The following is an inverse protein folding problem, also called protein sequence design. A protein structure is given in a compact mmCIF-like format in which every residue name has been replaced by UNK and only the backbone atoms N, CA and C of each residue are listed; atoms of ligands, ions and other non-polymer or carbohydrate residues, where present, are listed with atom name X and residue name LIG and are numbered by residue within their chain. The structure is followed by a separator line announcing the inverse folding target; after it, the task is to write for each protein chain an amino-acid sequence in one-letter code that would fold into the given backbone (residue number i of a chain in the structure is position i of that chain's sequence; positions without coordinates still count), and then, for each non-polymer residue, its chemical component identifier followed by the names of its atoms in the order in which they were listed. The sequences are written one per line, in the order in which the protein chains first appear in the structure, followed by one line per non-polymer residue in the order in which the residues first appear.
data_IF_786163633096
#
_entry.id   IF_786163633096
#
_cell.length_a   1.000
_cell.length_b   1.000
_cell.length_c   1.000
_cell.angle_alpha   90.00
_cell.angle_beta   90.00
_cell.angle_gamma   90.00
#
_symmetry.space_group_name_H-M   'P 1'
#
loop_
_entity.id
_entity.type
_entity.pdbx_description
1 polymer ?
#
# COMPACT_ATOMS: atom_id res chain seq x y z
N UNK A 1 15.73 -27.31 -7.25
CA UNK A 1 14.67 -27.27 -8.35
C UNK A 1 14.47 -28.74 -8.90
N UNK A 2 13.08 -29.14 -9.09
CA UNK A 2 13.09 -30.15 -10.16
C UNK A 2 11.81 -29.70 -11.15
N UNK A 3 11.93 -30.18 -12.24
CA UNK A 3 10.91 -29.81 -13.43
C UNK A 3 9.28 -29.64 -13.13
N UNK A 4 8.82 -30.56 -11.98
CA UNK A 4 7.88 -30.49 -11.59
C UNK A 4 7.67 -29.40 -10.99
N UNK A 5 8.67 -28.68 -9.82
CA UNK A 5 7.89 -27.85 -8.73
C UNK A 5 8.12 -26.34 -10.14
N UNK A 6 8.47 -26.10 -11.20
CA UNK A 6 8.23 -25.13 -12.17
C UNK A 6 7.37 -25.19 -12.62
N UNK A 7 6.54 -26.16 -12.64
CA UNK A 7 5.29 -26.21 -13.30
C UNK A 7 3.86 -26.06 -12.10
N UNK A 8 4.25 -25.97 -10.86
CA UNK A 8 3.56 -25.66 -9.99
C UNK A 8 3.66 -24.57 -9.65
N UNK A 9 4.98 -23.73 -9.91
CA UNK A 9 5.23 -22.23 -9.78
C UNK A 9 4.63 -21.48 -10.60
N UNK A 10 4.31 -21.97 -11.91
CA UNK A 10 3.57 -21.54 -13.15
C UNK A 10 2.10 -21.56 -12.98
N UNK A 11 1.41 -22.78 -12.87
CA UNK A 11 -0.08 -22.81 -12.14
C UNK A 11 -0.24 -21.97 -11.19
N UNK A 12 0.02 -21.48 -10.52
CA UNK A 12 0.48 -21.17 -8.93
C UNK A 12 0.15 -19.32 -9.42
N UNK A 13 0.77 -19.11 -10.78
CA UNK A 13 0.46 -17.43 -10.49
C UNK A 13 -1.38 -17.71 -11.40
N UNK A 14 -2.16 -18.35 -11.60
CA UNK A 14 -3.68 -17.74 -11.90
C UNK A 14 -4.33 -18.86 -10.61
N UNK A 15 -3.58 -18.87 -9.23
CA UNK A 15 -4.35 -19.29 -8.19
C UNK A 15 -4.25 -18.39 -7.16
N UNK A 16 -5.67 -18.10 -6.08
CA UNK A 16 -5.63 -17.30 -5.06
C UNK A 16 -4.64 -18.03 -4.28
N UNK A 17 -4.27 -16.88 -3.01
CA UNK A 17 -3.66 -17.27 -2.01
C UNK A 17 -4.05 -18.87 -1.26
N UNK A 18 -5.29 -19.03 -1.35
CA UNK A 18 -6.41 -20.13 -0.95
C UNK A 18 -5.73 -21.07 -1.40
N UNK A 19 -6.42 -20.85 -2.51
CA UNK A 19 -5.76 -22.10 -3.54
C UNK A 19 -4.63 -22.39 -3.72
N UNK A 20 -3.60 -21.54 -3.13
CA UNK A 20 -2.19 -22.15 -3.14
C UNK A 20 -2.04 -22.87 -1.94
N UNK A 21 -2.58 -22.45 -0.67
CA UNK A 21 -2.31 -23.33 0.18
C UNK A 21 -2.98 -24.31 0.11
N UNK A 22 -4.44 -24.60 0.21
CA UNK A 22 -4.81 -25.97 -0.48
C UNK A 22 -4.08 -26.73 -1.17
N UNK A 23 -3.57 -26.21 -2.50
CA UNK A 23 -2.89 -27.47 -3.41
C UNK A 23 -1.20 -27.61 -2.58
N UNK A 24 -0.82 -26.90 -1.95
CA UNK A 24 0.56 -27.04 -0.87
C UNK A 24 0.20 -28.59 -0.08
N UNK A 25 -1.00 -28.64 0.28
CA UNK A 25 -1.58 -29.25 1.92
C UNK A 25 -1.74 -30.80 0.85
N UNK A 26 -2.03 -30.65 -0.05
CA UNK A 26 -1.93 -32.23 -0.57
C UNK A 26 -0.79 -33.11 -0.09
N UNK A 27 0.23 -33.03 -0.18
CA UNK A 27 1.30 -34.01 0.03
C UNK A 27 2.72 -32.78 0.79
N UNK A 28 3.63 -33.99 1.47
CA UNK A 28 5.17 -33.69 2.65
C UNK A 28 5.46 -32.85 1.00
N UNK A 29 5.92 -33.30 0.21
CA UNK A 29 6.44 -32.40 -1.16
C UNK A 29 5.80 -31.16 -1.68
N UNK A 30 4.81 -31.13 -1.97
CA UNK A 30 3.81 -30.03 -2.26
C UNK A 30 3.39 -29.09 -0.78
N UNK A 31 4.11 -29.50 0.26
CA UNK A 31 4.28 -28.15 1.97
C UNK A 31 5.05 -27.63 1.51
N UNK A 32 6.56 -27.82 0.68
CA UNK A 32 7.57 -27.49 0.47
C UNK A 32 7.09 -26.23 -0.11
N UNK A 33 6.02 -25.92 -1.14
CA UNK A 33 5.83 -25.06 -2.26
C UNK A 33 5.82 -23.97 -1.56
N UNK A 34 4.71 -24.04 -0.55
CA UNK A 34 4.84 -22.38 0.30
C UNK A 34 5.36 -21.65 0.78
N UNK A 35 7.04 -22.07 0.59
CA UNK A 35 7.63 -21.25 0.55
C UNK A 35 8.39 -20.53 -0.71
N UNK A 36 7.92 -21.34 -1.96
CA UNK A 36 8.44 -20.83 -2.99
C UNK A 36 6.90 -19.85 -3.73
N UNK A 37 5.65 -20.20 -3.08
CA UNK A 37 4.67 -19.21 -3.97
C UNK A 37 5.05 -18.23 -3.68
N UNK A 38 4.67 -16.90 -4.04
CA UNK A 38 4.21 -15.72 -4.07
C UNK A 38 2.55 -15.65 -4.05
N UNK A 39 2.49 -14.66 -2.60
CA UNK A 39 0.82 -14.33 -2.55
C UNK A 39 0.45 -13.04 -2.86
N UNK A 40 -0.86 -12.80 -3.68
CA UNK A 40 -0.79 -11.44 -4.24
C UNK A 40 -2.16 -11.03 -3.47
N UNK A 41 -2.88 -11.48 -2.81
CA UNK A 41 -4.52 -11.10 -2.56
C UNK A 41 -3.98 -10.52 -1.22
N UNK A 42 -4.59 -9.56 -0.93
CA UNK A 42 -4.65 -8.75 0.06
C UNK A 42 -4.64 -9.77 1.56
N UNK A 43 -3.84 -9.11 2.30
CA UNK A 43 -4.02 -10.12 3.69
C UNK A 43 -3.55 -9.04 5.01
N UNK A 44 -4.76 -9.01 6.33
CA UNK A 44 -4.14 -9.01 7.09
C UNK A 44 -2.81 -9.24 7.78
N UNK A 45 -1.58 -8.83 8.12
CA UNK A 45 -0.26 -8.88 8.02
C UNK A 45 -0.31 -9.63 10.07
N UNK A 46 -1.15 -9.65 10.46
CA UNK A 46 -1.75 -10.22 12.07
C UNK A 46 -2.08 -11.78 11.66
N UNK A 47 -2.69 -12.12 10.73
CA UNK A 47 -2.99 -13.02 10.52
C UNK A 47 -1.73 -14.26 9.64
N UNK A 48 -0.79 -13.11 9.58
CA UNK A 48 0.48 -14.11 9.00
C UNK A 48 2.04 -14.02 9.85
N UNK A 49 1.88 -13.19 10.66
CA UNK A 49 3.35 -12.73 11.67
C UNK A 49 3.74 -14.15 11.99
N UNK A 50 3.42 -15.42 12.00
CA UNK A 50 4.41 -16.97 12.70
C UNK A 50 4.28 -17.50 11.28
N UNK A 51 3.56 -17.39 9.74
CA UNK A 51 3.74 -18.27 8.82
C UNK A 51 5.59 -18.25 8.48
N UNK A 52 5.96 -18.91 8.27
CA UNK A 52 7.25 -19.56 8.00
C UNK A 52 7.68 -19.34 6.56
N UNK A 53 6.68 -18.46 5.35
CA UNK A 53 6.74 -18.03 4.30
C UNK A 53 6.16 -16.46 4.60
N UNK A 54 6.20 -15.95 5.77
CA UNK A 54 5.62 -14.84 5.79
C UNK A 54 6.46 -13.42 5.07
N UNK A 55 7.78 -13.81 4.28
CA UNK A 55 8.47 -12.71 3.41
C UNK A 55 7.82 -12.81 2.10
N UNK A 56 6.60 -13.91 1.39
CA UNK A 56 6.16 -14.16 -0.03
C UNK A 56 4.80 -13.40 -0.20
N UNK A 57 4.59 -11.98 1.00
CA UNK A 57 3.12 -11.80 0.63
C UNK A 57 3.74 -10.31 -0.11
N UNK A 58 3.02 -10.15 -1.33
CA UNK A 58 2.68 -8.99 -2.08
C UNK A 58 2.20 -7.69 -1.50
N UNK A 59 0.84 -8.15 -0.62
CA UNK A 59 -0.13 -7.41 -0.50
C UNK A 59 -0.52 -7.61 0.90
N UNK A 60 -0.16 -6.46 1.78
CA UNK A 60 -0.81 -6.38 3.27
C UNK A 60 -1.46 -5.52 3.66
N UNK A 61 -2.42 -5.68 4.67
CA UNK A 61 -3.31 -4.47 5.38
C UNK A 61 -2.42 -4.47 6.82
N UNK A 62 -2.33 -3.14 7.19
CA UNK A 62 -2.02 -3.34 8.32
C UNK A 62 -2.87 -2.37 9.17
N UNK A 63 -3.38 -3.18 10.09
CA UNK A 63 -4.19 -2.33 10.91
C UNK A 63 -3.90 -1.98 12.12
N UNK A 64 -4.95 -1.29 13.17
CA UNK A 64 -4.59 -1.05 14.27
C UNK A 64 -4.11 -1.14 15.41
N UNK A 65 -4.38 -3.03 15.32
CA UNK A 65 -4.02 -3.07 16.58
C UNK A 65 -2.29 -3.83 16.29
N UNK A 66 -1.64 -3.41 15.32
CA UNK A 66 -0.48 -3.84 15.48
C UNK A 66 0.23 -2.83 16.14
N UNK A 67 0.97 -4.12 17.28
CA UNK A 67 1.71 -3.57 18.52
C UNK A 67 3.37 -4.40 18.29
N UNK A 68 3.57 -4.72 17.01
CA UNK A 68 5.00 -4.86 17.05
C UNK A 68 5.85 -4.22 16.87
N UNK A 69 6.83 -4.80 16.60
CA UNK A 69 7.95 -4.44 15.89
C UNK A 69 8.32 -4.88 15.16
N UNK A 70 7.94 -5.85 14.30
CA UNK A 70 8.08 -6.54 13.22
C UNK A 70 8.34 -5.55 11.82
N UNK A 71 9.68 -6.20 10.70
CA UNK A 71 9.59 -5.48 10.00
C UNK A 71 8.39 -6.04 8.43
N UNK A 72 8.27 -5.64 7.55
CA UNK A 72 6.68 -5.75 6.87
C UNK A 72 7.67 -6.90 5.67
N UNK A 73 6.54 -8.00 5.07
CA UNK A 73 7.48 -9.00 4.38
C UNK A 73 8.49 -8.17 3.03
N UNK A 74 9.12 -9.11 2.77
CA UNK A 74 10.64 -8.69 2.51
C UNK A 74 9.66 -8.61 0.54
N UNK A 75 8.78 -9.43 0.05
CA UNK A 75 8.54 -9.35 -1.29
C UNK A 75 6.99 -8.19 -1.16
N UNK A 76 6.72 -7.20 -0.43
CA UNK A 76 5.64 -6.49 -0.44
C UNK A 76 5.92 -5.54 -1.31
N UNK A 77 4.75 -5.33 -2.23
CA UNK A 77 4.26 -4.22 -3.06
C UNK A 77 3.47 -3.39 -2.73
N UNK A 78 2.49 -3.52 -2.37
CA UNK A 78 1.02 -3.04 -1.58
C UNK A 78 0.76 -2.95 -0.27
N UNK A 79 0.77 -1.81 0.23
CA UNK A 79 0.72 -1.87 1.89
C UNK A 79 -0.46 -0.95 1.66
N UNK A 80 -1.35 -1.14 2.63
CA UNK A 80 -2.57 -0.55 3.20
C UNK A 80 -2.43 -0.20 4.61
N UNK A 81 -1.97 1.12 5.10
CA UNK A 81 -1.85 1.61 6.61
C UNK A 81 -3.15 1.82 7.06
N UNK A 82 -3.50 1.48 8.37
CA UNK A 82 -4.75 1.88 9.07
C UNK A 82 -4.31 2.21 10.80
N UNK A 83 -4.11 3.81 11.05
CA UNK A 83 -3.43 4.03 12.07
C UNK A 83 -4.37 4.84 12.81
N UNK A 84 -4.63 4.35 14.23
CA UNK A 84 -5.28 5.20 15.12
C UNK A 84 -4.42 5.91 15.85
N UNK A 85 -4.23 6.96 15.44
CA UNK A 85 -3.48 8.51 15.70
C UNK A 85 -1.77 8.15 15.95
N UNK A 86 -1.62 6.87 15.17
CA UNK A 86 0.12 7.22 15.61
C UNK A 86 0.98 6.16 14.46
N UNK A 87 1.61 6.37 13.73
CA UNK A 87 1.96 5.83 12.44
C UNK A 87 2.48 4.77 12.93
N UNK A 88 2.10 3.84 12.43
CA UNK A 88 2.69 1.86 13.23
C UNK A 88 4.01 2.09 12.76
N UNK A 89 4.67 1.19 13.99
CA UNK A 89 6.02 1.40 14.20
C UNK A 89 7.08 0.39 13.19
N UNK A 90 6.09 -0.21 11.81
CA UNK A 90 6.63 -1.24 10.89
C UNK A 90 8.12 -0.30 10.19
N UNK A 91 9.03 -0.90 10.07
CA UNK A 91 10.08 -0.50 9.26
C UNK A 91 9.87 -1.13 8.11
N UNK A 92 9.14 0.05 7.32
CA UNK A 92 9.19 -0.72 5.39
C UNK A 92 10.36 -0.94 4.97
N UNK A 93 10.69 -2.14 4.15
CA UNK A 93 11.30 -2.18 2.99
C UNK A 93 11.32 -1.12 2.42
N UNK A 94 12.06 -0.26 2.29
CA UNK A 94 12.18 1.23 2.10
C UNK A 94 12.57 1.55 0.12
N UNK A 95 12.56 -0.08 -0.96
CA UNK A 95 12.92 -0.04 -1.66
C UNK A 95 11.81 -1.23 -2.91
N UNK A 96 10.85 -2.03 -2.49
CA UNK A 96 10.22 -2.87 -2.71
C UNK A 96 8.64 -1.86 -2.73
N UNK A 97 7.95 -1.32 -2.19
CA UNK A 97 6.54 -0.80 -2.36
C UNK A 97 6.37 0.03 -2.94
N UNK A 98 5.57 -0.16 -3.99
CA UNK A 98 5.25 0.67 -5.21
C UNK A 98 4.04 1.30 -4.84
N UNK A 99 3.24 0.56 -4.05
CA UNK A 99 1.76 1.32 -3.87
C UNK A 99 1.43 1.43 -2.38
N UNK A 100 1.33 2.24 -1.96
CA UNK A 100 0.66 2.62 -0.30
C UNK A 100 -0.38 3.43 -0.37
N UNK A 101 -1.40 2.52 0.50
CA UNK A 101 -2.72 3.89 1.20
C UNK A 101 -2.56 4.19 2.06
N UNK A 102 -3.13 5.09 2.74
CA UNK A 102 -2.74 5.76 4.02
C UNK A 102 -4.12 6.01 4.53
N UNK A 103 -4.63 4.67 5.21
CA UNK A 103 -6.71 4.86 5.91
C UNK A 103 -6.10 4.97 7.06
N UNK A 104 -5.99 6.43 8.11
CA UNK A 104 -6.59 6.30 9.27
C UNK A 104 -6.26 7.84 9.48
N UNK A 105 -6.17 8.58 10.73
CA UNK A 105 -6.31 10.00 11.21
C UNK A 105 -4.63 9.72 11.95
N UNK A 106 -3.56 10.20 11.19
CA UNK A 106 -2.64 10.51 11.60
C UNK A 106 -2.18 11.95 12.14
N UNK A 107 -1.99 11.61 13.59
CA UNK A 107 -1.70 12.81 14.56
C UNK A 107 -0.36 12.98 14.31
N UNK A 108 0.53 12.87 13.62
CA UNK A 108 2.00 13.24 13.39
C UNK A 108 2.11 13.76 11.53
N UNK A 109 3.51 13.93 11.43
CA UNK A 109 4.32 14.41 10.08
C UNK A 109 4.20 12.98 9.17
N UNK A 110 3.97 13.41 8.44
CA UNK A 110 4.51 12.18 7.00
C UNK A 110 5.86 12.17 6.22
N UNK A 111 6.73 13.22 7.02
CA UNK A 111 7.75 12.99 6.79
C UNK A 111 9.02 12.09 7.06
N UNK A 112 9.42 11.74 5.86
CA UNK A 112 10.36 10.58 5.75
C UNK A 112 9.18 9.35 5.74
N UNK A 113 7.89 8.88 6.27
CA UNK A 113 7.12 7.95 6.15
C UNK A 113 6.69 6.97 5.02
N UNK A 114 6.35 8.10 4.06
CA UNK A 114 6.57 7.45 2.37
C UNK A 114 7.81 6.90 1.63
N UNK A 115 7.98 5.77 1.71
CA UNK A 115 9.44 5.41 0.95
C UNK A 115 9.38 6.12 -0.51
N UNK A 116 10.79 6.20 -0.44
CA UNK A 116 10.90 6.79 -1.94
C UNK A 116 10.60 5.88 -3.26
N UNK A 117 10.51 4.35 -2.63
CA UNK A 117 9.82 3.50 -4.26
C UNK A 117 8.31 3.41 -4.56
N UNK A 118 7.54 4.57 -3.58
CA UNK A 118 5.95 4.28 -4.04
C UNK A 118 5.79 5.26 -5.01
N UNK A 119 5.09 4.47 -6.37
CA UNK A 119 4.64 5.27 -7.52
C UNK A 119 3.40 5.34 -7.39
N UNK A 120 2.46 5.12 -6.62
CA UNK A 120 0.92 4.77 -6.29
C UNK A 120 0.99 5.56 -4.73
N UNK A 121 0.15 6.81 -4.83
CA UNK A 121 0.08 7.35 -3.12
C UNK A 121 -1.69 7.38 -2.78
N UNK A 122 -2.02 7.04 -2.05
CA UNK A 122 -3.32 7.61 -1.71
C UNK A 122 -3.37 7.17 -0.35
N UNK A 123 -4.29 8.97 -0.27
CA UNK A 123 -3.81 9.27 1.21
C UNK A 123 -5.37 9.69 1.40
N UNK A 124 -6.35 8.51 2.57
CA UNK A 124 -7.48 8.76 2.31
C UNK A 124 -8.23 9.33 3.87
N UNK A 125 -7.49 9.75 4.79
CA UNK A 125 -7.64 10.72 5.99
C UNK A 125 -7.71 12.12 6.19
N UNK A 126 -7.95 12.55 7.24
CA UNK A 126 -7.97 13.60 7.82
C UNK A 126 -6.74 14.32 8.56
N UNK A 127 -5.94 14.83 7.59
CA UNK A 127 -4.77 15.65 7.54
C UNK A 127 -4.92 16.81 8.02
N UNK A 128 -5.20 17.26 9.38
CA UNK A 128 -5.24 18.53 9.82
C UNK A 128 -3.57 18.87 10.22
N UNK A 129 -2.74 18.59 9.64
CA UNK A 129 -0.92 18.54 9.43
C UNK A 129 -0.63 19.19 7.90
N UNK A 130 0.30 19.64 7.71
CA UNK A 130 0.89 19.79 6.69
C UNK A 130 1.10 18.83 5.62
N UNK A 131 1.18 18.58 4.42
CA UNK A 131 1.66 17.46 3.90
C UNK A 131 2.99 18.35 2.35
N UNK A 132 3.30 19.29 2.87
CA UNK A 132 4.24 19.98 2.17
C UNK A 132 5.47 19.35 2.67
N UNK A 133 5.97 18.97 1.48
CA UNK A 133 7.70 17.57 1.37
C UNK A 133 7.57 16.27 1.81
N UNK A 134 6.03 16.21 2.12
CA UNK A 134 6.28 14.61 2.64
C UNK A 134 5.86 13.75 1.08
N UNK A 135 5.67 13.84 0.23
CA UNK A 135 5.64 13.00 -1.17
C UNK A 135 6.46 12.85 -1.79
N UNK A 136 6.95 11.94 -2.10
CA UNK A 136 8.41 12.17 -3.05
C UNK A 136 8.50 12.43 -4.13
N UNK A 137 9.17 12.62 -5.04
CA UNK A 137 9.21 12.46 -6.21
C UNK A 137 9.02 11.49 -7.53
N UNK A 138 9.03 10.10 -7.03
CA UNK A 138 8.98 8.58 -6.84
C UNK A 138 7.76 9.18 -7.78
N UNK A 139 6.34 9.58 -6.89
CA UNK A 139 5.13 9.11 -6.70
C UNK A 139 4.80 10.05 -8.34
N UNK A 140 3.85 9.50 -9.29
CA UNK A 140 2.91 9.67 -10.36
C UNK A 140 1.93 9.64 -10.26
N UNK A 141 1.11 8.63 -9.37
CA UNK A 141 -0.28 8.62 -9.05
C UNK A 141 -1.02 8.95 -7.72
N UNK A 142 -1.71 10.07 -7.66
CA UNK A 142 -1.83 10.31 -6.15
C UNK A 142 -3.60 10.65 -6.06
N UNK A 143 -3.74 9.98 -4.88
CA UNK A 143 -5.66 10.21 -4.75
C UNK A 143 -5.54 10.54 -3.39
N UNK A 144 -6.41 11.37 -2.79
CA UNK A 144 -6.46 12.56 -1.79
C UNK A 144 -7.97 11.92 -1.81
N UNK A 145 -8.63 11.32 -0.62
CA UNK A 145 -9.80 10.77 -0.29
C UNK A 145 -10.50 11.59 0.80
N UNK A 146 -10.06 12.51 1.99
CA UNK A 146 -9.71 12.88 2.86
C UNK A 146 -10.84 14.51 3.24
N UNK A 147 -10.69 14.67 4.27
CA UNK A 147 -11.06 16.63 4.04
C UNK A 147 -9.00 16.95 4.79
N UNK A 148 -8.87 17.32 3.47
CA UNK A 148 -7.46 18.32 3.40
C UNK A 148 -7.81 19.62 3.92
N UNK A 149 -8.06 19.82 5.28
CA UNK A 149 -7.66 21.70 5.57
C UNK A 149 -6.73 22.22 5.44
N UNK A 150 -5.38 21.87 4.57
CA UNK A 150 -4.10 22.68 4.61
C UNK A 150 -4.51 23.32 2.96
N UNK A 151 -3.99 24.16 2.70
CA UNK A 151 -3.96 25.24 1.31
C UNK A 151 -3.01 24.00 0.87
N UNK A 152 -3.27 23.70 -0.04
CA UNK A 152 -2.17 22.54 -0.70
C UNK A 152 -1.61 23.35 -2.11
N UNK A 153 -1.25 24.33 -2.04
CA UNK A 153 -0.60 25.44 -3.17
C UNK A 153 0.74 24.62 -2.38
N UNK A 154 1.61 23.96 -3.71
CA UNK A 154 3.00 23.63 -3.56
C UNK A 154 2.70 22.04 -2.78
N UNK A 155 2.13 21.50 -2.99
CA UNK A 155 1.66 19.68 -2.29
C UNK A 155 2.13 18.78 -2.66
N UNK A 156 1.66 18.77 -4.13
CA UNK A 156 1.53 18.26 -5.45
C UNK A 156 2.88 18.42 -6.10
N UNK A 157 3.70 16.95 -5.62
CA UNK A 157 5.09 17.10 -6.44
C UNK A 157 4.52 16.95 -8.50
N UNK A 158 6.12 17.65 -8.62
CA UNK A 158 5.65 17.82 -10.60
C UNK A 158 5.97 16.43 -11.06
N UNK A 159 6.30 15.25 -10.54
CA UNK A 159 6.41 13.84 -10.80
C UNK A 159 5.15 13.26 -11.39
N UNK A 160 4.04 14.06 -10.77
CA UNK A 160 2.18 13.42 -10.47
C UNK A 160 1.87 13.80 -12.09
N UNK A 161 1.32 12.51 -12.59
CA UNK A 161 0.76 12.97 -13.85
C UNK A 161 -0.81 12.26 -13.82
N UNK A 162 -1.36 11.75 -12.97
CA UNK A 162 -2.62 11.09 -12.51
C UNK A 162 -3.28 11.67 -11.33
N UNK A 163 -4.17 12.74 -10.66
CA UNK A 163 -4.32 13.00 -9.65
C UNK A 163 -6.28 12.89 -9.71
N UNK A 164 -5.98 12.45 -8.11
CA UNK A 164 -7.87 11.87 -8.15
C UNK A 164 -8.29 12.97 -6.22
N UNK A 165 -9.11 13.62 -6.87
CA UNK A 165 -9.58 14.66 -5.60
C UNK A 165 -10.63 13.76 -5.30
N UNK A 166 -10.86 13.09 -3.67
CA UNK A 166 -12.44 12.26 -3.11
C UNK A 166 -13.09 13.22 -3.13
N UNK A 167 -14.23 12.92 -2.70
CA UNK A 167 -15.91 13.57 -2.33
C UNK A 167 -15.59 14.76 -1.24
N UNK A 168 -14.72 14.13 -0.51
CA UNK A 168 -14.86 15.40 0.88
C UNK A 168 -13.53 16.93 0.62
N UNK A 169 -13.19 16.79 -1.00
CA UNK A 169 -12.81 18.12 -1.04
C UNK A 169 -12.88 18.93 -1.51
N UNK A 170 -13.39 20.24 -0.58
CA UNK A 170 -13.99 21.26 -0.63
C UNK A 170 -13.52 22.54 -0.72
N UNK A 171 -11.80 22.56 -0.98
CA UNK A 171 -10.90 23.64 -0.88
C UNK A 171 -10.83 24.41 -2.50
N UNK A 172 -10.63 25.73 -2.46
CA UNK A 172 -9.43 26.20 -3.94
C UNK A 172 -8.00 25.39 -4.03
N UNK A 173 -8.21 25.08 -5.58
CA UNK A 173 -7.53 24.23 -6.50
C UNK A 173 -6.64 25.03 -6.78
N UNK A 174 -6.56 26.80 -6.70
CA UNK A 174 -5.67 27.44 -7.60
C UNK A 174 -4.45 27.33 -7.57
N UNK A 175 -2.94 26.99 -8.41
CA UNK A 175 -2.19 27.01 -8.45
C UNK A 175 -1.41 25.84 -7.67
N UNK A 176 -2.55 24.74 -7.36
CA UNK A 176 -2.41 23.45 -6.76
C UNK A 176 -1.98 22.58 -7.64
N UNK A 177 -2.77 22.39 -9.13
CA UNK A 177 -2.05 21.44 -9.79
C UNK A 177 -1.12 21.68 -10.68
N UNK A 178 -0.56 20.77 -10.59
CA UNK A 178 1.50 20.83 -11.34
C UNK A 178 0.91 20.48 -12.66
N UNK A 179 1.94 21.57 -13.31
CA UNK A 179 1.32 21.22 -15.00
C UNK A 179 2.20 19.83 -15.61
N UNK A 180 2.40 18.48 -14.93
CA UNK A 180 2.63 17.44 -15.31
C UNK A 180 1.32 16.77 -15.06
N UNK A 181 0.20 17.05 -14.86
CA UNK A 181 -1.06 16.07 -14.64
C UNK A 181 -1.70 16.60 -16.01
N UNK A 182 -1.91 15.34 -16.87
CA UNK A 182 -2.42 14.61 -17.48
C UNK A 182 -3.95 14.36 -17.57
N UNK A 183 -4.06 13.96 -16.37
CA UNK A 183 -5.19 13.35 -15.94
C UNK A 183 -6.10 13.37 -14.57
N UNK A 184 -6.65 14.07 -14.39
CA UNK A 184 -7.63 14.81 -13.26
C UNK A 184 -8.94 14.61 -12.94
N UNK A 185 -9.66 13.48 -12.05
CA UNK A 185 -10.43 12.93 -11.80
C UNK A 185 -11.16 13.71 -10.16
N UNK A 186 -12.20 14.10 -9.93
CA UNK A 186 -13.02 14.64 -9.21
C UNK A 186 -13.91 13.38 -8.80
N UNK A 187 -13.61 12.46 -8.01
CA UNK A 187 -14.22 11.40 -7.47
C UNK A 187 -15.47 11.66 -6.76
N UNK A 188 -16.71 11.23 -6.40
CA UNK A 188 -17.78 10.84 -5.41
C UNK A 188 -17.13 9.19 -5.61
N UNK A 189 -16.45 9.24 -4.31
CA UNK A 189 -16.38 7.92 -4.06
C UNK A 189 -18.05 7.27 -3.34
N UNK A 190 -18.98 6.41 -4.37
CA UNK A 190 -19.31 5.90 -3.92
C UNK A 190 -18.73 4.68 -3.04
N UNK A 191 -18.51 4.32 -1.98
CA UNK A 191 -18.02 3.04 -1.12
C UNK A 191 -19.19 2.18 -1.36
N UNK A 192 -19.17 1.31 -2.14
CA UNK A 192 -19.49 -0.24 -2.21
C UNK A 192 -19.25 -0.79 -0.44
N UNK A 193 -20.21 -1.17 0.24
CA UNK A 193 -19.79 -2.16 1.14
C UNK A 193 -19.42 -3.41 0.93
#
# INVERSE_FOLDING_TARGET
MNIYSDIFLEIAKFLTNIEKIRLSMTSTEMDKLKRLFIYQDKVCIMKILNLPYYDNFEFVDIGYDYQGSKKCPKCVKYVNCVANGRIPEITMPINMITHLTCNSVFQGSLENYIPRSVIHLSINDHFDQSIKDCIPSSVTHLTFGGKINQIMRKCIPLSVTHLIFGDRFNEPIENCIPSSVTHLTFAIILIKE
#
